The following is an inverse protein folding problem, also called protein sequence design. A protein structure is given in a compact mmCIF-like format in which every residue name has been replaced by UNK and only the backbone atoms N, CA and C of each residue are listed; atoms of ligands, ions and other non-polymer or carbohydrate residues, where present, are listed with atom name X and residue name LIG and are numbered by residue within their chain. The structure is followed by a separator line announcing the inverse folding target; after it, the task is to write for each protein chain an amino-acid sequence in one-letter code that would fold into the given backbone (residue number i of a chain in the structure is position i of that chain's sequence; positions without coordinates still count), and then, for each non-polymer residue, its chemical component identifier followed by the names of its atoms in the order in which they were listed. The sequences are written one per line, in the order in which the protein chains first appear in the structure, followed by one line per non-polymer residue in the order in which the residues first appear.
data_IF_392126021179
#
_entry.id   IF_392126021179
#
_cell.length_a   1.000
_cell.length_b   1.000
_cell.length_c   1.000
_cell.angle_alpha   90.00
_cell.angle_beta   90.00
_cell.angle_gamma   90.00
#
_symmetry.space_group_name_H-M   'P 1'
#
loop_
_entity.id
_entity.type
_entity.pdbx_description
1 polymer ?
#
# COMPACT_ATOMS: atom_id res chain seq x y z
N UNK A 1 -15.73 0.22 14.33
CA UNK A 1 -15.99 0.99 15.79
C UNK A 1 -17.08 0.23 16.32
N UNK A 2 -18.13 -0.49 15.85
CA UNK A 2 -19.18 -1.25 16.38
C UNK A 2 -18.62 -2.36 16.89
N UNK A 3 -18.09 -3.16 16.36
CA UNK A 3 -17.43 -4.14 17.06
C UNK A 3 -16.60 -4.25 18.56
N UNK A 4 -16.02 -2.81 18.92
CA UNK A 4 -15.49 -2.74 19.60
C UNK A 4 -16.12 -2.37 20.91
N UNK A 5 -17.11 -1.68 21.00
CA UNK A 5 -18.94 -1.05 21.75
C UNK A 5 -19.24 -2.16 21.78
N UNK A 6 -19.55 -3.26 21.03
CA UNK A 6 -20.52 -4.52 21.44
C UNK A 6 -19.97 -5.42 22.32
N UNK A 7 -18.08 -5.38 22.26
CA UNK A 7 -18.28 -6.00 23.07
C UNK A 7 -18.02 -5.44 24.67
N UNK A 8 -17.49 -4.14 24.61
CA UNK A 8 -17.58 -3.35 25.79
C UNK A 8 -18.85 -3.21 26.38
N UNK A 9 -19.75 -3.41 25.60
CA UNK A 9 -21.31 -3.47 25.85
C UNK A 9 -21.65 -5.26 27.08
N UNK A 10 -21.42 -6.03 26.17
CA UNK A 10 -21.33 -7.42 26.48
C UNK A 10 -20.38 -7.19 27.93
N UNK A 11 -20.06 -7.30 27.97
CA UNK A 11 -18.62 -6.86 29.42
C UNK A 11 -19.31 -6.77 30.12
N UNK A 12 -19.45 -5.16 30.22
CA UNK A 12 -19.81 -3.95 31.18
C UNK A 12 -21.84 -4.84 31.35
N UNK A 13 -22.03 -5.40 30.90
CA UNK A 13 -23.69 -5.70 31.06
C UNK A 13 -23.14 -6.99 32.09
N UNK A 14 -22.49 -7.90 31.67
CA UNK A 14 -22.07 -8.91 32.42
C UNK A 14 -21.64 -8.76 33.64
N UNK A 15 -20.81 -7.94 33.88
CA UNK A 15 -20.40 -7.47 35.43
C UNK A 15 -21.65 -7.22 36.29
N UNK A 16 -22.70 -5.87 35.61
CA UNK A 16 -23.58 -5.60 36.13
C UNK A 16 -24.76 -6.50 36.41
N UNK A 17 -24.97 -7.39 35.64
CA UNK A 17 -25.80 -8.92 35.37
C UNK A 17 -25.45 -9.19 36.66
N UNK A 18 -24.09 -9.79 37.18
CA UNK A 18 -23.76 -10.56 38.42
C UNK A 18 -23.53 -9.69 39.27
N UNK A 19 -23.73 -8.19 39.69
CA UNK A 19 -23.65 -8.02 40.73
C UNK A 19 -25.79 -7.83 41.18
N UNK A 20 -26.29 -7.63 39.94
CA UNK A 20 -27.85 -7.69 40.49
C UNK A 20 -28.80 -8.66 39.56
N UNK A 21 -28.50 -9.97 40.12
CA UNK A 21 -28.89 -11.18 38.95
C UNK A 21 -30.48 -11.41 39.23
N UNK A 22 -31.16 -10.98 40.22
CA UNK A 22 -32.79 -11.31 41.06
C UNK A 22 -33.32 -9.90 41.09
N UNK A 23 -32.58 -8.16 40.25
CA UNK A 23 -33.16 -7.10 40.35
C UNK A 23 -34.05 -6.95 39.42
N UNK A 24 -34.93 -5.82 39.25
CA UNK A 24 -35.77 -5.10 38.27
C UNK A 24 -34.91 -5.38 36.79
N UNK A 25 -33.64 -4.90 36.46
CA UNK A 25 -33.22 -4.67 36.07
C UNK A 25 -32.10 -5.76 35.05
N UNK A 26 -32.40 -7.67 36.03
CA UNK A 26 -32.01 -8.69 34.90
C UNK A 26 -32.24 -8.80 34.01
N UNK A 27 -33.40 -8.53 32.93
CA UNK A 27 -34.35 -9.03 31.95
C UNK A 27 -33.17 -8.10 30.97
N UNK A 28 -33.63 -7.07 31.71
CA UNK A 28 -32.84 -5.80 30.63
C UNK A 28 -31.75 -6.03 30.39
N UNK A 29 -30.60 -6.05 31.19
CA UNK A 29 -28.93 -6.33 31.44
C UNK A 29 -28.96 -8.00 30.16
N UNK A 30 -29.57 -8.98 30.45
CA UNK A 30 -29.98 -10.00 29.99
C UNK A 30 -30.04 -9.90 28.33
N UNK A 31 -30.82 -9.00 28.24
CA UNK A 31 -31.38 -8.57 26.60
C UNK A 31 -30.27 -7.75 26.15
N UNK A 32 -29.60 -6.78 26.87
CA UNK A 32 -28.45 -5.91 26.35
C UNK A 32 -27.13 -7.02 25.97
N UNK A 33 -26.88 -7.49 27.11
CA UNK A 33 -26.05 -8.91 26.84
C UNK A 33 -25.60 -9.42 25.54
N UNK A 34 -26.79 -10.08 25.50
CA UNK A 34 -27.51 -10.99 24.27
C UNK A 34 -27.11 -10.13 22.99
N UNK A 35 -27.81 -9.26 23.47
CA UNK A 35 -28.09 -7.96 21.71
C UNK A 35 -26.81 -7.50 21.49
N UNK A 36 -25.68 -7.29 22.49
CA UNK A 36 -24.47 -6.88 22.16
C UNK A 36 -23.58 -8.17 21.51
N UNK A 37 -23.65 -9.35 22.16
CA UNK A 37 -23.26 -9.96 21.81
C UNK A 37 -23.28 -10.96 20.12
N UNK A 38 -24.92 -10.68 19.54
CA UNK A 38 -25.28 -11.04 18.53
C UNK A 38 -24.31 -9.41 17.83
N UNK A 39 -24.66 -8.55 18.33
CA UNK A 39 -24.02 -7.59 17.17
C UNK A 39 -22.66 -7.63 17.02
N UNK A 40 -21.95 -8.04 18.09
CA UNK A 40 -20.52 -8.66 18.08
C UNK A 40 -20.31 -9.21 16.98
N UNK A 41 -21.48 -10.49 17.16
CA UNK A 41 -21.04 -11.60 15.98
C UNK A 41 -21.30 -11.25 14.42
N UNK A 42 -22.07 -10.22 14.27
CA UNK A 42 -22.40 -9.68 13.06
C UNK A 42 -21.44 -9.11 12.47
N UNK A 43 -20.92 -8.20 13.44
CA UNK A 43 -19.64 -7.36 13.11
C UNK A 43 -18.23 -8.14 12.63
N UNK A 44 -18.36 -9.18 12.94
CA UNK A 44 -17.07 -9.83 12.99
C UNK A 44 -17.45 -11.01 11.37
N UNK A 45 -18.42 -11.53 11.64
CA UNK A 45 -19.29 -12.32 10.08
C UNK A 45 -18.74 -11.14 8.80
N UNK A 46 -19.25 -9.89 9.36
CA UNK A 46 -19.47 -8.95 7.86
C UNK A 46 -18.23 -8.31 8.03
N UNK A 47 -16.85 -8.69 8.94
CA UNK A 47 -15.52 -8.25 8.61
C UNK A 47 -14.89 -8.55 7.07
N UNK A 48 -14.48 -7.50 6.51
CA UNK A 48 -13.48 -8.45 5.48
C UNK A 48 -12.11 -8.45 6.02
N UNK A 49 -12.11 -9.64 6.59
CA UNK A 49 -10.20 -10.59 6.84
C UNK A 49 -10.93 -12.24 7.02
N UNK A 50 -9.41 -12.73 7.04
CA UNK A 50 -9.79 -14.38 6.43
C UNK A 50 -10.29 -14.93 7.88
N UNK A 51 -10.90 -15.81 7.72
CA UNK A 51 -11.71 -16.83 8.03
C UNK A 51 -11.36 -16.95 9.38
N UNK A 52 -9.62 -17.70 9.25
CA UNK A 52 -8.62 -18.15 10.49
C UNK A 52 -8.77 -17.00 11.50
N UNK A 53 -8.65 -15.94 10.88
CA UNK A 53 -8.32 -14.28 11.87
C UNK A 53 -9.56 -14.05 12.65
N UNK A 54 -10.89 -14.01 11.83
CA UNK A 54 -12.25 -13.93 12.43
C UNK A 54 -12.29 -15.47 13.51
N UNK A 55 -11.73 -16.18 13.21
CA UNK A 55 -12.18 -16.68 14.31
C UNK A 55 -10.90 -17.14 15.89
N UNK A 56 -9.55 -16.98 15.16
CA UNK A 56 -8.80 -16.56 16.57
C UNK A 56 -9.12 -15.40 17.30
N UNK A 57 -9.56 -14.35 16.79
CA UNK A 57 -10.28 -13.67 17.43
C UNK A 57 -11.26 -13.45 17.93
N UNK A 58 -12.18 -14.00 17.65
CA UNK A 58 -13.69 -14.33 18.40
C UNK A 58 -13.31 -15.48 19.86
N UNK A 59 -12.22 -16.45 19.42
CA UNK A 59 -12.00 -17.52 20.41
C UNK A 59 -11.01 -16.29 21.11
N UNK A 60 -9.93 -15.35 21.37
CA UNK A 60 -9.12 -14.62 22.12
C UNK A 60 -10.64 -13.82 23.04
N UNK A 61 -11.64 -13.19 22.24
CA UNK A 61 -12.54 -12.37 22.88
C UNK A 61 -13.09 -13.36 23.44
N UNK A 62 -13.69 -14.16 23.43
CA UNK A 62 -14.58 -15.06 24.30
C UNK A 62 -14.11 -15.92 25.73
N UNK A 63 -12.48 -16.19 25.53
CA UNK A 63 -11.86 -16.63 26.21
C UNK A 63 -11.96 -15.00 27.37
N UNK A 64 -11.30 -13.99 26.97
CA UNK A 64 -11.58 -12.92 27.71
C UNK A 64 -12.79 -12.75 28.28
N UNK A 65 -13.71 -12.88 28.51
CA UNK A 65 -15.46 -12.80 28.59
C UNK A 65 -15.47 -13.83 29.55
N UNK A 66 -14.97 -14.72 29.34
CA UNK A 66 -15.38 -16.09 30.05
C UNK A 66 -14.57 -16.15 30.68
N UNK A 67 -13.00 -15.87 30.92
CA UNK A 67 -12.03 -15.70 32.13
C UNK A 67 -12.66 -14.74 33.64
N UNK A 68 -13.40 -13.31 32.98
CA UNK A 68 -13.78 -12.82 33.83
C UNK A 68 -15.23 -13.31 34.69
N UNK A 69 -16.11 -13.21 33.54
CA UNK A 69 -17.23 -14.13 33.62
C UNK A 69 -17.24 -15.37 35.37
N UNK A 70 -16.18 -16.23 34.74
CA UNK A 70 -16.17 -16.90 36.01
C UNK A 70 -15.26 -16.61 37.02
N UNK A 71 -14.90 -15.15 37.29
CA UNK A 71 -14.70 -14.76 38.39
C UNK A 71 -15.55 -13.91 39.08
N UNK A 72 -16.35 -13.30 38.28
CA UNK A 72 -17.64 -12.51 38.70
C UNK A 72 -18.63 -13.74 39.49
N UNK A 73 -18.50 -14.56 38.64
CA UNK A 73 -18.97 -15.62 39.34
C UNK A 73 -18.91 -16.34 40.53
N UNK A 74 -17.64 -16.21 40.78
CA UNK A 74 -17.18 -16.88 42.14
C UNK A 74 -17.51 -15.38 43.23
N UNK A 75 -16.87 -14.52 43.05
CA UNK A 75 -17.34 -13.04 43.53
C UNK A 75 -18.60 -12.79 43.73
N UNK A 76 -19.09 -13.12 43.19
CA UNK A 76 -20.82 -12.54 43.62
C UNK A 76 -21.76 -12.48 44.86
N UNK A 77 -21.16 -13.49 45.94
CA UNK A 77 -21.78 -13.79 47.00
C UNK A 77 -20.87 -12.65 47.86
N UNK A 78 -20.07 -12.03 47.75
CA UNK A 78 -18.94 -11.05 48.53
C UNK A 78 -18.90 -10.18 48.28
N UNK A 79 -20.06 -8.87 48.32
CA UNK A 79 -19.95 -7.67 48.07
C UNK A 79 -18.59 -6.56 47.69
N UNK A 80 -17.72 -6.65 48.73
CA UNK A 80 -16.62 -5.56 48.60
C UNK A 80 -15.62 -6.14 47.74
N UNK A 81 -15.08 -7.65 47.85
CA UNK A 81 -14.03 -8.00 47.31
C UNK A 81 -14.99 -7.99 45.27
N UNK A 82 -16.35 -8.51 45.25
CA UNK A 82 -16.97 -8.05 43.87
C UNK A 82 -16.83 -6.71 43.31
N UNK A 83 -16.91 -5.60 44.25
CA UNK A 83 -16.25 -4.34 43.78
C UNK A 83 -15.18 -4.03 43.29
N UNK A 84 -14.16 -4.50 44.05
CA UNK A 84 -12.52 -4.26 44.60
C UNK A 84 -12.26 -5.24 42.73
N UNK A 85 -13.15 -6.24 42.61
CA UNK A 85 -13.10 -7.29 41.40
C UNK A 85 -13.43 -6.68 40.26
N UNK A 86 -14.82 -5.99 40.19
CA UNK A 86 -15.13 -5.05 39.27
C UNK A 86 -14.07 -3.96 38.76
N UNK A 87 -13.45 -3.51 39.66
CA UNK A 87 -12.68 -2.11 39.51
C UNK A 87 -11.49 -2.53 39.08
N UNK A 88 -10.56 -3.59 39.03
CA UNK A 88 -9.59 -4.04 38.43
C UNK A 88 -9.63 -4.77 37.18
N UNK A 89 -11.40 -5.29 37.20
CA UNK A 89 -11.51 -5.78 35.64
C UNK A 89 -11.65 -4.79 34.46
N UNK A 90 -12.05 -3.49 35.21
CA UNK A 90 -12.25 -2.06 34.60
C UNK A 90 -11.03 -1.77 33.62
N UNK A 91 -9.90 -1.65 34.16
CA UNK A 91 -8.41 -1.28 34.25
C UNK A 91 -8.56 -2.55 33.36
N UNK A 92 -8.14 -4.09 33.50
CA UNK A 92 -7.94 -4.56 32.29
C UNK A 92 -8.90 -4.84 31.05
N UNK A 93 -10.00 -4.48 30.64
CA UNK A 93 -10.82 -3.91 29.84
C UNK A 93 -10.14 -3.17 28.95
N UNK A 94 -9.75 -1.66 30.22
CA UNK A 94 -8.90 -1.01 29.24
C UNK A 94 -7.97 -1.22 28.29
N UNK A 95 -7.28 -1.80 29.17
CA UNK A 95 -5.51 -2.48 28.43
C UNK A 95 -6.05 -3.00 27.56
N UNK A 96 -6.80 -4.05 27.80
CA UNK A 96 -7.49 -4.93 26.66
C UNK A 96 -7.85 -4.47 25.44
N UNK A 97 -8.85 -3.30 25.76
CA UNK A 97 -9.69 -2.92 24.60
C UNK A 97 -8.41 -1.71 23.66
N UNK A 98 -7.37 -1.23 24.21
CA UNK A 98 -6.33 -0.35 23.49
C UNK A 98 -5.76 -1.67 22.75
N UNK A 99 -5.16 -2.25 23.53
CA UNK A 99 -4.10 -3.31 22.27
C UNK A 99 -4.90 -4.15 21.92
N UNK A 100 -6.17 -4.96 21.75
CA UNK A 100 -6.79 -5.38 20.81
C UNK A 100 -7.73 -5.66 20.08
N UNK A 101 -8.84 -4.64 21.26
CA UNK A 101 -10.10 -4.39 20.08
C UNK A 101 -9.88 -3.02 19.18
N UNK A 102 -9.02 -1.61 19.66
CA UNK A 102 -8.07 -1.35 19.33
C UNK A 102 -7.80 -1.59 17.85
N UNK A 103 -7.04 -2.76 17.55
CA UNK A 103 -6.22 -3.00 16.63
C UNK A 103 -6.47 -4.27 15.79
N UNK A 104 -7.63 -4.86 16.32
CA UNK A 104 -8.29 -6.14 15.15
C UNK A 104 -8.82 -5.66 14.28
N UNK A 105 -9.52 -5.01 14.10
CA UNK A 105 -10.14 -3.99 12.40
C UNK A 105 -9.83 -2.41 12.20
N UNK A 106 -10.09 -2.24 11.53
CA UNK A 106 -10.16 -2.98 10.03
C UNK A 106 -8.70 -4.22 9.97
N UNK A 107 -9.05 -5.01 9.34
CA UNK A 107 -7.92 -6.28 9.04
C UNK A 107 -7.20 -5.85 7.86
N UNK A 108 -6.12 -5.45 8.10
CA UNK A 108 -4.86 -5.68 7.02
C UNK A 108 -4.47 -6.89 6.95
N UNK A 109 -4.12 -7.49 5.57
CA UNK A 109 -3.09 -8.64 5.20
C UNK A 109 -1.87 -7.78 5.59
N UNK A 110 -0.84 -8.79 7.18
CA UNK A 110 0.25 -8.58 6.70
C UNK A 110 1.38 -8.48 5.04
N UNK A 111 1.27 -6.80 5.11
CA UNK A 111 2.59 -6.58 3.44
C UNK A 111 3.66 -7.45 4.08
N UNK A 112 3.90 -8.30 2.83
CA UNK A 112 5.40 -9.22 3.34
C UNK A 112 6.45 -8.15 3.57
N UNK A 113 7.95 -7.88 4.28
CA UNK A 113 8.71 -7.07 4.11
C UNK A 113 9.62 -7.90 3.64
N UNK A 114 10.68 -6.66 3.23
CA UNK A 114 11.85 -7.23 2.36
C UNK A 114 12.77 -7.79 3.41
N UNK A 115 13.19 -9.18 3.17
CA UNK A 115 14.48 -10.21 4.23
C UNK A 115 15.33 -9.82 4.56
N UNK A 116 16.03 -8.59 3.29
CA UNK A 116 16.94 -7.98 3.39
C UNK A 116 17.27 -6.00 3.56
N UNK A 117 16.15 -5.86 4.56
CA UNK A 117 16.02 -4.54 4.82
C UNK A 117 14.58 -4.04 5.11
N UNK A 118 14.12 -4.65 5.78
CA UNK A 118 12.44 -4.79 6.58
C UNK A 118 11.91 -3.60 7.06
N UNK A 119 13.15 -2.48 7.61
CA UNK A 119 12.83 -0.83 7.44
C UNK A 119 13.55 0.04 6.53
N UNK A 120 12.55 1.17 5.72
CA UNK A 120 13.55 2.02 5.28
C UNK A 120 13.45 3.58 6.03
N UNK A 121 14.72 3.93 6.58
CA UNK A 121 15.37 5.02 7.00
C UNK A 121 15.63 6.42 6.53
N UNK A 122 15.05 7.48 7.15
CA UNK A 122 15.53 8.79 6.70
C UNK A 122 16.04 9.69 7.51
N UNK A 123 17.55 9.70 7.50
CA UNK A 123 18.46 10.12 8.27
C UNK A 123 18.12 11.90 8.20
N UNK A 124 18.51 12.68 9.23
CA UNK A 124 18.49 14.46 9.16
C UNK A 124 20.33 14.35 8.15
N UNK A 125 20.01 15.47 7.44
CA UNK A 125 21.18 15.91 6.57
C UNK A 125 21.89 15.81 7.51
N UNK A 126 23.22 15.29 7.19
CA UNK A 126 24.87 15.02 7.75
C UNK A 126 24.65 14.10 8.49
N UNK A 127 23.62 13.09 8.79
CA UNK A 127 23.70 12.18 10.11
C UNK A 127 23.85 10.75 9.44
N UNK A 128 24.27 10.00 10.10
CA UNK A 128 25.06 8.90 9.80
C UNK A 128 24.37 7.49 10.48
N UNK A 129 24.47 6.31 10.14
CA UNK A 129 24.33 5.17 10.98
C UNK A 129 25.60 5.22 12.49
N UNK A 130 26.17 5.74 12.42
CA UNK A 130 27.27 5.61 13.39
C UNK A 130 26.66 6.32 14.20
N UNK A 131 25.93 7.45 14.41
CA UNK A 131 25.46 8.30 15.77
C UNK A 131 24.17 7.70 15.96
N UNK A 132 23.79 5.99 15.85
CA UNK A 132 22.87 5.58 16.45
C UNK A 132 23.07 4.17 16.63
N UNK A 133 24.60 3.97 16.43
CA UNK A 133 25.23 2.87 16.17
C UNK A 133 24.85 1.89 17.50
N UNK A 134 24.46 2.85 19.01
CA UNK A 134 24.21 1.83 20.32
C UNK A 134 22.29 1.35 19.98
N UNK A 135 21.80 1.72 19.37
CA UNK A 135 20.67 1.24 19.13
C UNK A 135 20.83 -0.11 17.64
N UNK A 136 21.59 0.21 16.96
CA UNK A 136 22.11 -0.49 16.32
C UNK A 136 22.40 -2.09 16.55
N UNK A 137 23.66 -1.96 17.68
CA UNK A 137 24.05 -3.00 17.99
C UNK A 137 23.39 -3.77 18.93
N UNK A 138 22.55 -2.98 19.65
CA UNK A 138 21.58 -3.75 20.56
C UNK A 138 20.51 -4.46 20.28
N UNK A 139 19.32 -4.28 18.72
CA UNK A 139 19.38 -4.98 17.79
C UNK A 139 19.63 -5.76 16.80
N UNK A 140 21.28 -5.91 16.96
CA UNK A 140 22.07 -6.50 15.59
C UNK A 140 21.14 -5.79 14.01
N UNK A 141 20.78 -4.62 14.26
CA UNK A 141 20.27 -3.99 12.88
C UNK A 141 21.64 -3.76 11.91
N UNK A 142 21.44 -3.90 10.98
CA UNK A 142 22.21 -3.62 9.79
C UNK A 142 22.01 -2.45 9.00
N UNK A 143 22.55 -0.88 9.09
CA UNK A 143 21.92 0.23 8.25
C UNK A 143 22.69 -0.17 6.48
N UNK A 144 21.98 0.35 5.92
CA UNK A 144 23.03 0.09 4.27
C UNK A 144 22.31 1.70 3.70
N UNK A 145 23.26 2.31 2.75
CA UNK A 145 22.38 3.23 1.82
C UNK A 145 21.56 2.48 0.84
N UNK A 146 20.01 3.33 0.97
CA UNK A 146 19.13 2.79 -0.23
C UNK A 146 19.70 3.40 -0.92
N UNK A 147 19.99 4.55 -1.16
CA UNK A 147 20.01 5.01 -2.96
C UNK A 147 21.63 5.70 -2.99
N UNK A 148 21.50 5.80 -4.34
CA UNK A 148 22.99 6.31 -4.88
C UNK A 148 22.84 7.76 -6.00
N UNK A 149 22.22 8.62 -5.51
CA UNK A 149 22.00 9.63 -6.65
C UNK A 149 22.93 10.14 -7.51
N UNK A 150 22.96 10.35 -8.52
CA UNK A 150 24.40 10.50 -9.43
C UNK A 150 24.43 12.47 -9.16
N UNK A 151 23.51 13.05 -8.54
CA UNK A 151 23.91 14.43 -8.46
C UNK A 151 23.14 14.44 -6.95
N UNK A 152 23.71 14.72 -5.72
CA UNK A 152 22.87 14.86 -4.78
C UNK A 152 22.55 16.46 -4.05
N UNK A 153 22.90 17.26 -4.77
CA UNK A 153 22.55 18.40 -5.12
C UNK A 153 20.70 18.79 -5.41
N UNK A 154 20.45 18.11 -6.07
CA UNK A 154 19.07 17.99 -6.65
C UNK A 154 17.91 16.85 -5.88
N UNK A 155 18.73 15.92 -4.49
CA UNK A 155 17.88 15.47 -4.38
C UNK A 155 18.55 14.89 -2.89
N UNK A 156 17.60 14.64 -1.96
CA UNK A 156 18.22 14.50 -0.42
C UNK A 156 17.98 12.66 -0.11
N UNK A 157 17.68 12.00 -1.52
CA UNK A 157 17.64 10.46 -1.39
C UNK A 157 18.76 10.01 -0.74
N UNK A 158 20.26 10.13 -1.21
CA UNK A 158 21.22 9.36 -0.20
C UNK A 158 21.27 9.83 1.58
N UNK A 159 19.89 10.57 2.16
CA UNK A 159 20.01 10.17 3.59
C UNK A 159 18.91 9.15 3.70
N UNK A 160 18.84 8.38 2.62
CA UNK A 160 17.80 7.05 2.82
C UNK A 160 18.32 5.80 3.26
N UNK A 161 18.00 5.21 4.20
CA UNK A 161 19.09 3.87 3.99
C UNK A 161 17.86 2.65 4.86
N UNK A 162 18.07 1.86 3.93
CA UNK A 162 17.64 0.13 4.34
C UNK A 162 18.46 -0.17 5.75
N UNK A 163 17.41 -0.71 7.10
CA UNK A 163 17.89 -1.25 7.87
C UNK A 163 17.03 -3.19 8.05
N UNK A 164 18.24 -3.78 7.45
CA UNK A 164 18.00 -5.51 7.88
C UNK A 164 17.74 -5.46 9.45
N UNK A 165 17.12 -6.07 9.86
CA UNK A 165 16.32 -6.73 11.34
C UNK A 165 16.59 -8.50 11.46
N UNK A 166 17.55 -8.92 12.30
CA UNK A 166 17.45 -10.22 12.25
C UNK A 166 16.46 -10.94 12.60
N UNK A 167 16.15 -12.25 12.38
CA UNK A 167 14.90 -12.58 11.96
C UNK A 167 14.60 -12.91 13.70
N UNK A 168 15.44 -12.94 14.49
CA UNK A 168 14.96 -13.29 16.09
C UNK A 168 13.97 -11.70 16.82
N UNK A 169 14.75 -11.10 15.88
CA UNK A 169 13.97 -9.58 16.50
C UNK A 169 12.48 -9.22 15.42
N UNK A 170 12.21 -9.77 14.08
CA UNK A 170 11.28 -10.03 13.41
C UNK A 170 10.04 -8.92 14.23
N UNK A 171 9.59 -10.50 15.22
CA UNK A 171 8.38 -9.75 15.82
C UNK A 171 8.22 -8.57 16.87
N UNK A 172 9.78 -7.87 17.11
CA UNK A 172 10.06 -6.68 17.65
C UNK A 172 9.95 -5.60 16.70
N UNK A 173 9.80 -5.37 15.44
CA UNK A 173 9.76 -4.23 14.47
C UNK A 173 9.25 -2.88 14.69
N UNK A 174 7.70 -3.10 15.34
CA UNK A 174 6.80 -1.94 16.12
C UNK A 174 8.20 -1.06 17.52
N UNK A 175 8.50 -2.06 18.03
CA UNK A 175 9.16 -1.62 18.92
C UNK A 175 10.59 -0.48 18.97
N UNK A 176 11.47 -1.16 17.35
CA UNK A 176 12.95 -1.16 16.93
C UNK A 176 12.22 0.02 16.38
N UNK A 177 11.45 -0.26 15.60
CA UNK A 177 10.72 1.27 14.82
C UNK A 177 10.92 3.03 15.51
N UNK A 178 9.96 2.66 16.46
CA UNK A 178 9.41 3.57 17.59
C UNK A 178 10.95 4.12 18.25
N UNK A 179 11.24 2.87 18.37
CA UNK A 179 12.98 3.49 19.33
C UNK A 179 13.83 4.86 18.29
N UNK A 180 13.96 3.47 16.95
CA UNK A 180 14.65 4.95 15.69
C UNK A 180 13.34 5.91 15.67
N UNK A 181 12.58 6.14 15.65
CA UNK A 181 11.69 7.40 15.48
C UNK A 181 12.11 8.38 16.27
N UNK A 182 12.43 7.80 17.83
CA UNK A 182 12.58 9.03 18.57
C UNK A 182 14.12 9.75 18.91
N UNK A 183 14.89 9.13 17.74
CA UNK A 183 16.37 9.20 17.77
C UNK A 183 16.68 10.40 17.16
N UNK A 184 17.48 11.71 17.54
CA UNK A 184 16.87 12.69 17.35
C UNK A 184 17.47 13.32 15.72
N UNK A 185 18.43 12.27 15.62
CA UNK A 185 19.28 11.82 13.82
C UNK A 185 18.49 11.28 12.80
N UNK A 186 17.54 10.46 13.82
CA UNK A 186 15.94 10.09 12.43
C UNK A 186 14.81 10.87 12.05
N UNK A 187 14.84 11.30 10.83
CA UNK A 187 13.59 12.02 10.22
C UNK A 187 12.29 11.27 10.31
N UNK A 188 12.27 9.79 9.43
CA UNK A 188 11.07 9.29 9.32
C UNK A 188 11.65 7.11 9.79
N UNK A 189 11.04 7.08 9.83
CA UNK A 189 11.04 5.32 9.72
C UNK A 189 10.08 4.40 9.21
N UNK A 190 9.80 3.91 8.06
CA UNK A 190 8.71 2.69 7.72
C UNK A 190 9.18 1.68 7.44
N UNK A 191 8.67 0.37 7.23
CA UNK A 191 8.24 -0.41 7.06
C UNK A 191 8.50 -0.76 5.48
N UNK A 192 9.85 -1.40 5.06
CA UNK A 192 9.73 -1.79 3.52
C UNK A 192 9.32 -2.78 2.41
N UNK A 193 7.99 -3.10 2.47
CA UNK A 193 7.02 -3.56 1.95
C UNK A 193 7.38 -4.01 0.90
N UNK A 194 7.16 -5.13 0.35
CA UNK A 194 6.97 -5.85 -0.81
C UNK A 194 5.70 -6.06 -1.51
N UNK A 195 5.84 -5.29 -2.84
CA UNK A 195 4.70 -5.03 -3.51
C UNK A 195 4.88 -6.07 -4.75
N UNK A 196 3.40 -6.83 -4.73
CA UNK A 196 3.18 -7.59 -5.85
C UNK A 196 2.30 -6.66 -7.47
N UNK A 197 2.81 -6.98 -8.33
CA UNK A 197 1.86 -6.76 -9.61
C UNK A 197 1.10 -7.68 -9.38
N UNK A 198 -0.27 -7.10 -9.46
CA UNK A 198 -1.36 -8.29 -9.54
C UNK A 198 -1.12 -8.78 -11.20
N UNK A 199 -1.42 -10.33 -11.32
CA UNK A 199 -1.19 -11.17 -12.72
C UNK A 199 -2.76 -9.78 -13.46
N UNK A 200 -2.40 -10.05 -15.19
CA UNK A 200 -2.89 -9.20 -15.40
C UNK A 200 -4.21 -10.23 -15.83
N UNK A 201 -5.44 -9.61 -15.43
CA UNK A 201 -6.47 -10.37 -15.45
C UNK A 201 -7.46 -9.46 -16.82
N UNK A 202 -7.61 -10.43 -17.97
CA UNK A 202 -8.76 -9.83 -19.05
C UNK A 202 -9.73 -9.87 -18.74
N UNK A 203 -10.78 -9.59 -17.39
CA UNK A 203 -12.68 -9.95 -18.04
C UNK A 203 -12.86 -9.07 -19.66
N UNK A 204 -13.61 -9.86 -20.30
CA UNK A 204 -13.98 -9.35 -21.59
C UNK A 204 -14.90 -8.39 -21.02
N UNK A 205 -14.65 -7.08 -21.44
CA UNK A 205 -15.57 -5.94 -21.04
C UNK A 205 -16.53 -5.86 -22.10
N UNK A 206 -18.45 -5.98 -21.68
CA UNK A 206 -19.25 -5.98 -22.43
C UNK A 206 -19.13 -4.48 -22.77
N UNK A 207 -18.70 -3.53 -23.67
CA UNK A 207 -18.59 -2.29 -23.99
C UNK A 207 -18.99 -2.68 -25.52
N UNK A 208 -19.86 -1.89 -25.88
CA UNK A 208 -20.30 -1.61 -27.39
C UNK A 208 -19.00 -0.90 -28.11
N UNK A 209 -18.85 -1.98 -29.06
CA UNK A 209 -17.55 -1.23 -29.67
C UNK A 209 -17.42 -0.04 -30.43
N UNK A 210 -16.39 1.07 -29.94
CA UNK A 210 -16.16 2.14 -30.23
C UNK A 210 -15.92 2.62 -31.42
N UNK A 211 -16.40 3.90 -32.04
CA UNK A 211 -16.22 4.42 -33.68
C UNK A 211 -15.09 3.67 -33.90
N UNK A 212 -15.22 3.11 -35.68
CA UNK A 212 -14.43 2.05 -36.11
C UNK A 212 -13.05 3.24 -36.56
N UNK A 213 -13.00 4.43 -36.59
CA UNK A 213 -12.50 5.39 -37.16
C UNK A 213 -11.84 6.83 -36.75
N UNK A 214 -10.98 6.54 -35.83
CA UNK A 214 -9.78 7.98 -34.96
C UNK A 214 -9.30 8.42 -36.40
N UNK A 215 -8.96 8.40 -37.53
CA UNK A 215 -7.80 8.55 -38.16
C UNK A 215 -6.92 7.92 -38.21
N UNK A 216 -6.78 6.88 -37.24
CA UNK A 216 -6.11 5.61 -37.22
C UNK A 216 -5.99 4.15 -38.04
N UNK A 217 -4.97 3.67 -38.65
CA UNK A 217 -4.69 2.33 -38.91
C UNK A 217 -4.48 1.04 -38.83
N UNK A 218 -4.37 1.51 -37.30
CA UNK A 218 -4.21 0.11 -36.47
C UNK A 218 -4.84 -0.88 -36.36
N UNK A 219 -4.39 -2.16 -36.80
CA UNK A 219 -5.97 -3.21 -36.82
C UNK A 219 -6.80 -3.28 -35.25
N UNK A 220 -5.95 -2.75 -34.16
CA UNK A 220 -6.49 -3.04 -32.76
C UNK A 220 -7.18 -1.77 -32.34
N UNK A 221 -7.88 -1.08 -32.94
CA UNK A 221 -8.20 0.46 -33.18
C UNK A 221 -9.43 0.56 -32.61
N UNK A 222 -10.58 -0.51 -32.53
CA UNK A 222 -11.90 -1.03 -32.40
C UNK A 222 -11.68 -1.64 -30.98
N UNK A 223 -11.12 -1.84 -30.57
CA UNK A 223 -11.00 -2.42 -29.07
C UNK A 223 -10.54 -1.86 -28.38
N UNK A 224 -10.07 -0.51 -28.39
CA UNK A 224 -9.85 0.37 -27.53
C UNK A 224 -10.82 1.29 -27.12
N UNK A 225 -11.34 1.09 -26.14
CA UNK A 225 -12.63 1.74 -25.45
C UNK A 225 -12.37 2.79 -24.80
N UNK A 226 -11.50 2.90 -24.28
CA UNK A 226 -10.80 4.12 -23.81
C UNK A 226 -10.73 5.38 -24.89
N UNK A 227 -10.75 5.18 -26.19
CA UNK A 227 -10.66 6.25 -26.92
C UNK A 227 -11.77 6.89 -26.90
N UNK A 228 -12.78 5.84 -27.07
CA UNK A 228 -13.91 6.90 -26.63
C UNK A 228 -14.52 7.71 -25.52
N UNK A 229 -14.14 7.12 -24.79
CA UNK A 229 -14.42 7.64 -23.10
C UNK A 229 -13.50 9.16 -22.71
N UNK A 230 -11.96 9.22 -23.49
CA UNK A 230 -11.13 10.13 -23.52
C UNK A 230 -11.15 11.00 -24.85
N UNK A 231 -12.43 11.00 -25.54
CA UNK A 231 -13.12 11.72 -26.74
C UNK A 231 -11.84 12.27 -27.65
N UNK A 232 -11.02 10.71 -28.44
CA UNK A 232 -9.47 11.43 -28.79
C UNK A 232 -10.08 11.78 -30.35
N UNK A 233 -11.12 11.35 -30.57
CA UNK A 233 -11.29 11.70 -31.77
C UNK A 233 -11.59 13.75 -32.05
N UNK A 234 -12.28 13.92 -30.78
CA UNK A 234 -11.84 16.01 -31.10
C UNK A 234 -10.85 16.19 -30.11
N UNK A 235 -10.21 15.10 -29.66
CA UNK A 235 -8.45 15.82 -29.75
C UNK A 235 -7.80 15.81 -30.87
N UNK A 236 -8.06 14.83 -31.53
CA UNK A 236 -7.29 14.78 -32.81
C UNK A 236 -7.79 15.88 -33.74
N UNK A 237 -8.94 16.17 -33.85
CA UNK A 237 -9.15 17.38 -34.62
C UNK A 237 -9.23 18.92 -34.18
N UNK A 238 -8.68 18.88 -32.89
CA UNK A 238 -8.43 20.29 -32.48
C UNK A 238 -6.78 20.09 -32.27
N UNK A 239 -5.65 18.94 -32.38
CA UNK A 239 -4.56 19.07 -32.75
C UNK A 239 -4.41 19.64 -34.74
N UNK A 240 -5.03 18.74 -35.49
CA UNK A 240 -5.23 19.47 -36.75
C UNK A 240 -5.46 20.77 -37.29
N UNK A 241 -6.84 21.60 -36.73
CA UNK A 241 -6.97 22.33 -36.79
C UNK A 241 -6.02 23.90 -36.51
N UNK A 242 -5.34 23.32 -35.47
CA UNK A 242 -4.05 24.00 -35.10
C UNK A 242 -2.84 24.15 -35.42
N UNK A 243 -2.98 23.04 -36.50
CA UNK A 243 -1.55 22.65 -36.85
C UNK A 243 -0.23 22.47 -35.98
N UNK A 244 -1.23 21.74 -34.76
CA UNK A 244 -0.14 21.51 -33.39
C UNK A 244 1.39 20.35 -33.68
N UNK A 245 2.79 21.51 -33.58
CA UNK A 245 3.76 20.68 -33.24
C UNK A 245 4.22 20.29 -32.00
N UNK A 246 4.49 19.66 -31.69
CA UNK A 246 5.57 19.45 -30.33
C UNK A 246 6.96 20.13 -30.60
N UNK A 247 6.42 21.24 -29.46
CA UNK A 247 8.39 21.60 -29.53
C UNK A 247 9.13 20.92 -28.87
N UNK A 248 9.44 19.78 -28.28
CA UNK A 248 10.13 18.48 -27.76
C UNK A 248 9.50 17.37 -27.51
N UNK A 249 9.53 16.15 -28.08
CA UNK A 249 8.64 14.84 -27.40
C UNK A 249 8.80 14.55 -26.12
N UNK A 250 7.75 14.35 -25.68
CA UNK A 250 7.70 13.97 -23.95
C UNK A 250 7.86 12.78 -23.95
N UNK A 251 8.77 12.06 -23.27
CA UNK A 251 9.48 11.11 -22.62
C UNK A 251 8.95 10.09 -21.36
N UNK A 252 8.00 9.29 -21.54
CA UNK A 252 7.33 8.87 -20.75
C UNK A 252 7.89 7.49 -20.16
N UNK A 253 8.36 7.81 -18.45
CA UNK A 253 8.74 6.67 -17.73
C UNK A 253 8.09 5.52 -17.61
N UNK A 254 8.45 4.19 -18.13
CA UNK A 254 7.18 2.91 -17.36
C UNK A 254 8.34 2.67 -15.98
N UNK A 255 7.72 2.98 -15.03
CA UNK A 255 8.07 1.99 -13.21
C UNK A 255 7.15 0.66 -12.86
N UNK A 256 8.09 -0.09 -13.80
CA UNK A 256 7.13 -1.25 -13.77
C UNK A 256 8.00 -2.81 -13.80
N UNK A 257 7.62 -4.03 -14.10
CA UNK A 257 8.43 -5.08 -14.55
C UNK A 257 9.23 -5.38 -16.02
N UNK A 258 9.49 -3.69 -16.43
CA UNK A 258 10.47 -3.63 -17.59
C UNK A 258 9.67 -3.39 -18.92
N UNK A 259 10.15 -3.21 -19.85
CA UNK A 259 9.58 -2.89 -21.08
C UNK A 259 9.95 -3.80 -22.40
N UNK A 260 9.76 -4.45 -23.27
CA UNK A 260 10.24 -5.36 -23.79
C UNK A 260 10.54 -4.55 -25.48
N UNK A 261 11.52 -4.10 -25.21
CA UNK A 261 12.38 -2.77 -26.59
C UNK A 261 12.29 -3.45 -28.07
N UNK A 262 12.10 -5.01 -28.07
CA UNK A 262 11.70 -5.31 -29.01
C UNK A 262 10.71 -5.43 -29.55
N UNK A 263 9.55 -5.13 -28.75
CA UNK A 263 8.37 -5.23 -29.45
C UNK A 263 7.98 -4.60 -30.73
N UNK A 264 7.32 -5.24 -31.48
CA UNK A 264 6.82 -4.67 -32.92
C UNK A 264 6.28 -3.00 -32.79
N UNK A 265 5.35 -3.18 -32.05
CA UNK A 265 4.31 -2.01 -31.30
C UNK A 265 5.07 -1.01 -30.75
N UNK A 266 6.32 -0.87 -30.44
CA UNK A 266 6.75 -0.02 -29.51
C UNK A 266 8.47 0.51 -30.00
N UNK A 267 9.10 -0.67 -30.11
CA UNK A 267 10.57 -0.76 -30.34
C UNK A 267 10.86 0.83 -31.21
N UNK A 268 9.91 1.02 -32.41
CA UNK A 268 10.14 2.59 -32.65
C UNK A 268 10.09 3.99 -32.02
N UNK A 269 9.32 4.02 -31.13
CA UNK A 269 9.28 4.75 -30.01
C UNK A 269 9.50 4.61 -28.89
N UNK A 270 10.63 3.46 -28.38
CA UNK A 270 11.26 3.25 -27.32
C UNK A 270 12.51 3.78 -27.32
N UNK A 271 13.09 4.50 -25.75
CA UNK A 271 14.03 5.09 -25.96
C UNK A 271 15.00 4.05 -24.93
N UNK A 272 16.07 3.46 -25.01
CA UNK A 272 16.62 2.41 -24.06
C UNK A 272 17.10 3.75 -22.94
N UNK A 273 17.18 3.54 -21.29
CA UNK A 273 17.92 4.53 -19.94
C UNK A 273 19.15 3.64 -20.03
N UNK A 274 18.91 2.02 -19.68
CA UNK A 274 19.27 1.41 -19.34
C UNK A 274 19.15 -0.39 -20.19
N UNK A 275 20.15 -0.94 -20.76
CA UNK A 275 19.78 -2.18 -21.58
C UNK A 275 19.61 -3.24 -20.34
N UNK A 276 19.69 -3.08 -19.32
CA UNK A 276 18.97 -3.89 -17.80
C UNK A 276 17.75 -4.21 -17.60
N UNK A 277 16.69 -2.63 -18.25
CA UNK A 277 15.41 -2.72 -18.30
C UNK A 277 14.42 -3.05 -19.24
N UNK A 278 15.52 -3.21 -20.05
CA UNK A 278 14.94 -3.31 -21.17
C UNK A 278 14.33 -4.64 -22.08
N UNK A 279 13.72 -5.42 -21.18
CA UNK A 279 13.30 -6.81 -20.79
C UNK A 279 12.07 -6.61 -19.96
N UNK A 280 10.71 -7.47 -20.37
CA UNK A 280 9.61 -7.85 -19.39
C UNK A 280 9.26 -9.18 -19.54
N UNK A 281 9.97 -9.84 -18.63
CA UNK A 281 9.64 -11.39 -18.63
C UNK A 281 7.67 -11.59 -17.78
N UNK A 282 7.27 -10.19 -17.58
CA UNK A 282 6.33 -10.50 -16.83
C UNK A 282 4.85 -9.41 -18.00
N UNK A 283 5.37 -8.72 -18.56
CA UNK A 283 4.19 -8.58 -19.68
C UNK A 283 3.76 -7.23 -19.12
N UNK A 284 3.94 -6.75 -17.74
CA UNK A 284 2.67 -5.77 -17.35
C UNK A 284 3.43 -4.70 -17.71
N UNK A 285 4.47 -4.21 -17.90
CA UNK A 285 5.30 -3.25 -18.02
C UNK A 285 5.09 -2.88 -19.74
N UNK A 286 5.57 -3.96 -19.86
CA UNK A 286 5.00 -3.79 -21.68
C UNK A 286 3.53 -3.40 -22.02
N UNK A 287 2.90 -4.01 -21.00
CA UNK A 287 1.42 -3.56 -21.54
C UNK A 287 0.85 -1.63 -21.42
N UNK A 288 2.00 -1.57 -19.98
CA UNK A 288 1.70 -0.07 -19.73
C UNK A 288 2.28 0.91 -20.73
N UNK A 289 3.26 0.06 -21.20
CA UNK A 289 4.17 1.10 -22.24
C UNK A 289 3.34 1.20 -23.43
N UNK A 290 2.98 -0.03 -23.97
CA UNK A 290 1.78 0.24 -24.76
C UNK A 290 0.51 0.89 -25.16
N UNK A 291 -0.14 0.89 -24.45
CA UNK A 291 -1.17 2.56 -23.66
C UNK A 291 -0.68 3.86 -23.60
N UNK A 292 0.58 3.90 -22.91
CA UNK A 292 1.38 5.32 -22.89
C UNK A 292 1.77 5.48 -24.69
N UNK A 293 2.61 4.62 -25.60
CA UNK A 293 3.41 5.00 -26.51
C UNK A 293 3.41 4.72 -27.43
N UNK A 294 2.76 3.21 -27.38
CA UNK A 294 2.63 2.37 -28.88
C UNK A 294 2.82 3.01 -29.79
N UNK A 295 2.71 2.60 -31.26
CA UNK A 295 3.47 3.46 -32.30
C UNK A 295 2.06 3.34 -33.45
N UNK A 296 1.26 4.56 -32.88
CA UNK A 296 0.17 4.47 -34.06
C UNK A 296 0.62 5.02 -35.48
N UNK A 297 -0.57 4.54 -36.03
CA UNK A 297 -0.62 4.47 -38.06
C UNK A 297 0.49 3.76 -38.51
N UNK A 298 0.62 2.54 -38.04
CA UNK A 298 2.01 1.15 -38.46
C UNK A 298 1.42 0.65 -38.77
N UNK A 299 0.08 0.31 -38.87
CA UNK A 299 -0.77 -0.63 -39.39
C UNK A 299 -0.65 -2.41 -38.45
N UNK A 300 0.05 -2.18 -37.23
CA UNK A 300 0.21 -3.21 -36.32
C UNK A 300 -0.49 -2.89 -34.75
N UNK A 301 -1.24 -4.01 -34.48
CA UNK A 301 -1.32 -3.78 -32.73
C UNK A 301 -2.17 -2.93 -32.33
N UNK A 302 -2.40 -2.15 -31.62
CA UNK A 302 -2.51 -0.77 -31.25
C UNK A 302 -2.62 0.29 -31.01
N UNK A 303 -3.31 1.54 -30.78
CA UNK A 303 -2.42 3.02 -30.68
C UNK A 303 -2.29 3.08 -29.59
N UNK A 304 -1.05 3.98 -29.50
CA UNK A 304 -1.55 4.98 -28.16
C UNK A 304 -2.54 6.32 -28.05
N UNK A 305 -2.18 7.24 -27.31
CA UNK A 305 -3.46 8.21 -27.20
C UNK A 305 -2.47 9.27 -28.54
N UNK A 306 -1.03 9.19 -28.63
CA UNK A 306 -0.28 10.17 -29.53
C UNK A 306 -0.73 9.17 -31.28
N UNK A 307 -1.06 10.31 -31.96
CA UNK A 307 -1.05 10.29 -33.06
C UNK A 307 -0.21 9.39 -34.07
N UNK A 308 0.88 10.06 -33.46
CA UNK A 308 2.51 9.33 -34.49
C UNK A 308 3.55 9.50 -33.24
N UNK A 309 4.64 9.35 -33.37
CA UNK A 309 5.87 9.30 -32.29
C UNK A 309 6.58 11.02 -32.03
N UNK A 310 5.47 11.55 -32.52
CA UNK A 310 6.05 13.24 -32.57
C UNK A 310 6.56 13.69 -30.43
N UNK A 311 5.21 13.31 -30.38
CA UNK A 311 4.52 13.69 -29.35
C UNK A 311 5.23 13.17 -27.80
N UNK A 312 5.80 11.89 -28.43
CA UNK A 312 5.69 11.26 -27.24
C UNK A 312 6.89 10.00 -27.11
N UNK A 313 7.69 9.64 -26.17
CA UNK A 313 8.67 8.29 -26.56
C UNK A 313 8.44 7.80 -25.43
N UNK A 314 8.70 6.34 -25.08
CA UNK A 314 8.39 5.67 -23.79
C UNK A 314 10.22 5.17 -23.27
N UNK A 315 10.30 4.97 -22.63
CA UNK A 315 11.40 4.46 -21.51
C UNK A 315 11.36 3.11 -20.65
N UNK A 316 11.81 2.55 -19.79
CA UNK A 316 11.47 1.38 -19.05
C UNK A 316 12.70 1.83 -18.06
N UNK A 317 11.74 1.93 -16.82
CA UNK A 317 12.83 1.95 -15.16
C UNK A 317 12.16 0.60 -14.76
N UNK A 318 12.52 -0.62 -14.78
CA UNK A 318 12.48 -1.66 -13.94
C UNK A 318 12.50 -1.35 -12.12
N UNK A 319 11.53 -1.06 -11.84
CA UNK A 319 11.84 -1.27 -10.36
C UNK A 319 11.38 -2.47 -9.73
N UNK A 320 10.18 -3.35 -10.59
CA UNK A 320 9.89 -4.89 -9.79
C UNK A 320 10.33 -6.08 -10.58
N UNK A 321 11.17 -7.11 -10.12
CA UNK A 321 11.96 -8.17 -10.20
C UNK A 321 10.81 -8.69 -11.77
N UNK A 322 11.33 -9.84 -12.31
CA UNK A 322 11.33 -11.00 -13.18
C UNK A 322 9.63 -11.91 -12.17
N UNK A 323 9.61 -11.94 -10.99
CA UNK A 323 8.24 -12.15 -10.42
C UNK A 323 7.50 -11.50 -10.19
N UNK A 324 7.56 -10.11 -10.82
CA UNK A 324 6.68 -8.92 -10.46
C UNK A 324 6.89 -8.54 -8.97
N UNK A 325 7.57 -8.85 -8.56
CA UNK A 325 7.89 -8.18 -6.84
C UNK A 325 9.08 -7.08 -6.70
N UNK A 326 8.19 -5.97 -6.46
CA UNK A 326 9.47 -5.12 -6.02
C UNK A 326 9.45 -4.66 -4.53
N UNK A 327 10.29 -4.06 -3.94
CA UNK A 327 10.05 -3.20 -2.25
C UNK A 327 9.38 -1.41 -3.02
N UNK A 328 9.06 -1.11 -1.61
CA UNK A 328 9.02 0.08 -1.56
C UNK A 328 10.34 1.09 -2.34
N UNK A 329 11.29 0.77 -1.74
CA UNK A 329 12.64 1.55 -1.68
C UNK A 329 12.91 2.05 -3.66
N UNK A 330 12.51 0.57 -4.14
CA UNK A 330 12.86 0.17 -5.72
C UNK A 330 11.87 1.21 -6.35
N UNK A 331 10.97 1.19 -6.11
CA UNK A 331 9.52 2.29 -6.83
C UNK A 331 10.52 3.71 -5.90
N UNK A 332 10.53 3.69 -4.80
CA UNK A 332 11.26 5.47 -4.60
C UNK A 332 11.91 5.54 -5.72
N UNK A 333 13.38 4.88 -5.47
CA UNK A 333 14.56 4.70 -6.67
C UNK A 333 14.23 5.31 -8.37
N UNK A 334 12.88 4.42 -8.74
CA UNK A 334 12.42 4.66 -9.94
C UNK A 334 11.74 6.17 -10.05
N UNK A 335 11.34 6.53 -9.17
CA UNK A 335 10.36 7.84 -8.97
C UNK A 335 11.47 9.31 -9.31
N UNK A 336 12.84 9.28 -8.61
CA UNK A 336 13.95 9.78 -8.41
C UNK A 336 15.07 10.16 -9.57
N UNK A 337 14.93 8.99 -10.44
CA UNK A 337 16.04 8.55 -11.25
C UNK A 337 15.48 9.74 -12.46
N UNK A 338 16.43 10.93 -12.26
CA UNK A 338 16.14 12.08 -13.02
C UNK A 338 15.29 12.21 -13.96
N UNK A 339 14.51 13.43 -13.89
CA UNK A 339 13.72 14.22 -15.39
C UNK A 339 15.00 13.99 -16.10
N UNK A 340 14.42 12.95 -16.91
CA UNK A 340 15.39 12.51 -18.18
C UNK A 340 15.88 13.75 -19.05
N UNK A 341 17.35 14.51 -18.70
CA UNK A 341 17.70 15.12 -19.33
C UNK A 341 17.25 17.07 -20.02
N UNK A 342 16.46 17.05 -19.29
CA UNK A 342 15.14 18.54 -19.91
C UNK A 342 14.34 18.42 -20.67
N UNK A 343 13.76 17.01 -20.73
CA UNK A 343 12.64 16.72 -21.32
C UNK A 343 11.58 16.71 -20.15
N UNK A 344 10.27 16.99 -20.84
CA UNK A 344 9.02 16.99 -19.47
C UNK A 344 8.82 16.04 -19.46
N UNK A 345 8.76 15.20 -18.32
CA UNK A 345 9.16 13.35 -18.18
C UNK A 345 8.08 13.19 -17.47
N UNK A 346 6.69 12.51 -17.84
CA UNK A 346 5.76 11.82 -17.37
C UNK A 346 6.15 10.38 -16.68
N UNK A 347 5.72 10.25 -15.08
CA UNK A 347 5.81 9.12 -14.70
C UNK A 347 4.99 8.53 -14.51
N UNK A 348 4.73 7.14 -15.03
CA UNK A 348 2.85 6.51 -14.81
C UNK A 348 3.70 5.47 -14.01
N UNK A 349 3.27 5.36 -12.43
CA UNK A 349 3.07 3.90 -11.60
C UNK A 349 1.86 3.49 -12.13
N UNK A 350 2.03 2.28 -12.41
CA UNK A 350 0.49 1.37 -11.83
C UNK A 350 0.47 0.23 -11.11
N UNK A 351 0.96 0.22 -10.34
CA UNK A 351 1.36 -0.65 -9.29
C UNK A 351 0.45 -0.38 -7.66
N UNK A 352 -0.20 -0.81 -7.37
CA UNK A 352 -1.20 -1.02 -5.98
C UNK A 352 -1.24 0.49 -5.21
N UNK A 353 -2.54 0.09 -4.50
CA UNK A 353 -2.67 1.25 -3.72
C UNK A 353 -1.98 1.90 -2.17
N UNK A 354 -0.99 2.43 -3.09
CA UNK A 354 0.02 3.01 -1.68
C UNK A 354 -1.67 4.35 -1.06
N UNK A 355 -1.24 4.18 -0.23
CA UNK A 355 -2.22 5.32 0.33
C UNK A 355 -0.51 6.25 0.67
N UNK A 356 -0.69 7.44 -0.15
CA UNK A 356 0.44 8.43 0.37
C UNK A 356 -0.67 9.39 1.23
N UNK A 357 -0.23 9.54 2.33
CA UNK A 357 -0.55 10.54 3.30
C UNK A 357 0.80 11.56 3.01
N UNK A 358 1.15 12.45 2.28
CA UNK A 358 2.02 13.43 2.41
C UNK A 358 2.85 13.71 0.87
N UNK A 359 3.00 15.10 1.16
CA UNK A 359 3.59 16.10 0.09
C UNK A 359 4.93 15.33 -0.51
N UNK A 360 4.67 15.44 -1.92
CA UNK A 360 5.65 15.58 -2.72
C UNK A 360 6.75 16.62 -1.72
N UNK A 361 8.08 16.71 -1.75
CA UNK A 361 9.23 16.97 -1.48
C UNK A 361 9.48 18.11 -2.94
N UNK A 362 8.86 19.32 -3.03
CA UNK A 362 9.28 20.43 -3.57
C UNK A 362 10.28 21.45 -3.02
N UNK A 363 11.84 21.23 -3.41
CA UNK A 363 12.48 22.35 -3.25
C UNK A 363 11.80 23.58 -3.98
N UNK A 364 11.47 24.10 -3.34
CA UNK A 364 11.18 25.50 -3.59
C UNK A 364 12.55 26.26 -4.17
N UNK A 365 12.12 27.46 -5.67
CA UNK A 365 13.30 27.68 -6.20
C UNK A 365 14.14 28.35 -5.45
#
# INVERSE_FOLDING_TARGET
MLYQFSFIAAFLGLALWFFHPHGKWATLLRTLIIGSLLTYAGTLIAADAPAAYRLQTLLRDFLFIGLFGAAFSFLAGKRIWFILGVLLSGLALFVYARQFLSTSYPYREPIPLDTQGELLLEFREGAAPSDIQPLLDRYGLKATRAFYPEDPAFTDLDNYYVVDVPANYEGKLTSISRQLDRTAEVIWVEENEQIQVNPLKSEPVKTAPGPSFYGLNDPGISNLWSFQQMDMARLYQILDQKKAQPVKSALIAILDTGVDAGHEDISSNYRSLKATNDNDPKGHGTHCAGIAAAVSNNNIGIASFSRDNRFTQVASVKVLSAGGFGTQNQSWMGCFLRPIRGQTSFLCRLAAPAILPGRMPTKKP
#
